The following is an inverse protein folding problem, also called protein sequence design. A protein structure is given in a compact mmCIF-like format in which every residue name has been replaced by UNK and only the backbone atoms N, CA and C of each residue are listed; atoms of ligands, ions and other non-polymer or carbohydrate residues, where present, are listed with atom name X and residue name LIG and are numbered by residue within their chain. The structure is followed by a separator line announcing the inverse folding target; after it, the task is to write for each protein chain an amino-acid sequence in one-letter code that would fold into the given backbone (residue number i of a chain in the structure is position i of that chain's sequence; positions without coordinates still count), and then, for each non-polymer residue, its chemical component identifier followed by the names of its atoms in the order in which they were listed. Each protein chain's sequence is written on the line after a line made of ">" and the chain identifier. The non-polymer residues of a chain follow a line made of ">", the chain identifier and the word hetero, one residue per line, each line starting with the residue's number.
data_IF_123427033942
#
_entry.id   IF_123427033942
#
_cell.length_a   1.000
_cell.length_b   1.000
_cell.length_c   1.000
_cell.angle_alpha   90.00
_cell.angle_beta   90.00
_cell.angle_gamma   90.00
#
_symmetry.space_group_name_H-M   'P 1'
#
loop_
_entity.id
_entity.type
_entity.pdbx_description
1 polymer ?
#
# COMPACT_ATOMS: atom_id res chain seq x y z
N UNK A 1 20.62 -5.27 -7.75
CA UNK A 1 19.42 -5.35 -6.70
C UNK A 1 18.46 -5.67 -8.09
N UNK A 2 17.43 -7.24 -7.77
CA UNK A 2 16.85 -7.09 -8.65
C UNK A 2 15.25 -6.00 -8.62
N UNK A 3 14.91 -5.98 -9.44
CA UNK A 3 13.76 -4.85 -9.30
C UNK A 3 12.80 -5.24 -8.99
N UNK A 4 12.12 -5.08 -7.70
CA UNK A 4 10.86 -5.80 -7.08
C UNK A 4 10.05 -5.20 -7.82
N UNK A 5 9.13 -5.87 -8.88
CA UNK A 5 8.12 -5.09 -9.71
C UNK A 5 6.65 -5.26 -9.01
N UNK A 6 6.73 -6.33 -7.78
CA UNK A 6 5.51 -6.13 -6.97
C UNK A 6 5.43 -4.82 -6.43
N UNK A 7 7.26 -4.50 -5.75
CA UNK A 7 7.23 -2.90 -4.99
C UNK A 7 6.15 -1.96 -5.53
N UNK A 8 6.81 -1.55 -6.77
CA UNK A 8 6.79 -0.56 -7.30
C UNK A 8 4.94 -0.29 -8.09
N UNK A 9 4.45 -1.45 -8.44
CA UNK A 9 3.06 -1.81 -8.84
C UNK A 9 2.42 -1.53 -8.03
N UNK A 10 2.55 -2.37 -6.48
CA UNK A 10 1.47 -1.93 -5.49
C UNK A 10 1.96 -1.07 -5.22
N UNK A 11 2.79 0.13 -4.83
CA UNK A 11 3.09 0.91 -4.50
C UNK A 11 2.12 2.26 -5.60
N UNK A 12 2.31 2.47 -6.62
CA UNK A 12 1.02 2.71 -7.69
C UNK A 12 -0.02 2.19 -7.14
N UNK A 13 -0.78 1.21 -6.71
CA UNK A 13 -2.04 0.81 -6.88
C UNK A 13 -2.93 1.48 -5.29
N UNK A 14 -2.01 1.03 -4.65
CA UNK A 14 -2.18 2.20 -3.17
C UNK A 14 -2.29 3.63 -3.12
N UNK A 15 -1.45 4.20 -4.06
CA UNK A 15 -1.46 5.49 -4.41
C UNK A 15 -2.66 6.39 -5.34
N UNK A 16 -2.96 5.00 -6.30
CA UNK A 16 -4.40 5.33 -7.08
C UNK A 16 -5.39 5.30 -6.30
N UNK A 17 -5.49 4.49 -5.57
CA UNK A 17 -6.51 4.11 -4.50
C UNK A 17 -7.21 5.75 -3.48
N UNK A 18 -5.45 6.18 -2.85
CA UNK A 18 -5.82 7.03 -2.25
C UNK A 18 -6.17 8.73 -3.25
N UNK A 19 -5.75 8.30 -4.78
CA UNK A 19 -5.94 9.56 -5.13
C UNK A 19 -7.24 9.28 -5.55
N UNK A 20 -8.09 8.31 -5.84
CA UNK A 20 -9.65 8.25 -5.80
C UNK A 20 -10.12 8.39 -4.87
N UNK A 21 -9.89 8.92 -3.85
CA UNK A 21 -10.15 8.95 -1.94
C UNK A 21 -11.21 7.88 -1.13
N UNK A 22 -10.05 6.91 -1.82
CA UNK A 22 -10.06 5.68 -0.76
C UNK A 22 -11.69 5.10 -0.89
N UNK A 23 -11.90 4.50 -2.21
CA UNK A 23 -13.80 4.47 -2.43
C UNK A 23 -13.69 3.11 -1.49
N UNK A 24 -15.22 2.33 -1.17
CA UNK A 24 -15.56 1.49 -0.33
C UNK A 24 -15.48 0.57 -1.77
N UNK A 25 -15.35 -0.53 -1.14
CA UNK A 25 -15.96 -1.99 -2.36
C UNK A 25 -16.95 -1.48 -3.72
N UNK A 26 -18.21 -0.90 -3.00
CA UNK A 26 -19.28 -0.64 -3.66
C UNK A 26 -19.23 0.40 -4.50
N UNK A 27 -18.22 1.00 -3.82
CA UNK A 27 -18.28 2.41 -5.45
C UNK A 27 -17.23 2.11 -6.57
N UNK A 28 -16.38 1.08 -6.08
CA UNK A 28 -15.71 0.84 -7.03
C UNK A 28 -16.05 -0.40 -8.14
N UNK A 29 -16.85 0.38 -9.19
CA UNK A 29 -17.36 0.13 -10.39
C UNK A 29 -16.20 0.31 -11.72
N UNK A 30 -17.02 -0.94 -12.48
CA UNK A 30 -15.70 -1.07 -13.67
C UNK A 30 -15.30 -2.56 -13.98
N UNK A 31 -14.52 -2.49 -14.79
CA UNK A 31 -14.10 -3.63 -15.66
C UNK A 31 -12.47 -3.62 -15.51
N UNK A 32 -11.69 -4.43 -15.55
CA UNK A 32 -10.42 -4.42 -16.24
C UNK A 32 -9.45 -4.13 -15.09
N UNK A 33 -7.68 -4.09 -15.43
CA UNK A 33 -6.84 -3.95 -14.58
C UNK A 33 -7.08 -2.94 -13.07
N UNK A 34 -7.06 -1.74 -13.85
CA UNK A 34 -7.23 -0.51 -12.84
C UNK A 34 -8.62 -1.14 -11.08
N UNK A 35 -9.70 -1.51 -12.17
CA UNK A 35 -10.63 -1.79 -11.08
C UNK A 35 -10.36 -2.71 -10.46
N UNK A 36 -9.55 -3.55 -10.52
CA UNK A 36 -9.09 -5.07 -10.24
C UNK A 36 -8.22 -4.19 -9.28
N UNK A 37 -7.12 -3.45 -9.49
CA UNK A 37 -6.29 -3.27 -8.27
C UNK A 37 -7.08 -2.34 -7.49
N UNK A 38 -7.66 -1.43 -7.43
CA UNK A 38 -8.75 -1.10 -6.63
C UNK A 38 -9.10 -1.71 -5.55
N UNK A 39 -9.95 -2.58 -6.13
CA UNK A 39 -10.68 -3.79 -5.28
C UNK A 39 -9.92 -4.53 -4.51
N UNK A 40 -8.45 -4.61 -5.11
CA UNK A 40 -7.49 -5.62 -4.77
C UNK A 40 -7.24 -4.57 -3.39
N UNK A 41 -6.84 -3.49 -3.35
CA UNK A 41 -6.35 -2.68 -2.29
C UNK A 41 -7.67 -2.07 -1.18
N UNK A 42 -8.70 -2.23 -1.69
CA UNK A 42 -9.90 -1.95 -0.49
C UNK A 42 -10.39 -3.22 0.23
N UNK A 43 -9.94 -4.58 -0.58
CA UNK A 43 -9.74 -5.90 0.48
C UNK A 43 -8.75 -6.07 1.07
N UNK A 44 -7.48 -5.26 1.09
CA UNK A 44 -6.23 -5.36 1.49
C UNK A 44 -6.98 -4.78 2.97
N UNK A 45 -7.08 -3.36 3.00
CA UNK A 45 -7.49 -2.79 4.57
C UNK A 45 -8.20 -3.08 5.09
N UNK A 46 -9.63 -4.14 4.53
CA UNK A 46 -10.25 -4.67 4.79
C UNK A 46 -9.80 -5.83 5.93
N UNK A 47 -8.93 -6.94 4.92
CA UNK A 47 -8.25 -7.65 5.81
C UNK A 47 -7.61 -7.74 7.30
N UNK A 48 -6.41 -6.47 6.70
CA UNK A 48 -5.72 -6.38 7.63
C UNK A 48 -6.30 -5.54 8.80
N UNK A 49 -7.53 -5.14 8.56
CA UNK A 49 -8.87 -4.41 10.06
C UNK A 49 -9.09 -5.48 10.96
N UNK A 50 -9.73 -6.58 9.97
CA UNK A 50 -10.10 -7.77 10.42
C UNK A 50 -8.95 -8.25 11.44
N UNK A 51 -7.86 -8.37 10.72
CA UNK A 51 -6.78 -9.16 11.42
C UNK A 51 -5.93 -8.17 12.92
N UNK A 52 -6.80 -6.94 13.22
CA UNK A 52 -6.63 -5.95 13.92
C UNK A 52 -5.06 -5.50 13.53
N UNK A 53 -4.36 -5.69 12.21
CA UNK A 53 -3.15 -4.62 12.40
C UNK A 53 -3.35 -3.25 11.73
N UNK A 54 -3.69 -2.56 12.77
CA UNK A 54 -3.93 -0.87 12.87
C UNK A 54 -2.88 -0.25 12.39
N UNK A 55 -1.52 -1.07 12.96
CA UNK A 55 -0.41 -0.64 12.73
C UNK A 55 0.34 -1.07 11.10
N UNK A 56 -0.22 -1.60 10.64
CA UNK A 56 0.04 -1.78 9.12
C UNK A 56 -0.36 -0.77 8.29
N UNK A 57 -1.94 -0.85 8.75
CA UNK A 57 -2.92 0.13 7.53
C UNK A 57 -2.10 1.19 7.75
N UNK A 58 -2.04 2.14 9.48
CA UNK A 58 -1.44 3.33 9.74
C UNK A 58 -0.11 3.26 8.55
N UNK A 59 0.78 2.68 8.78
CA UNK A 59 1.99 2.92 7.93
C UNK A 59 1.32 2.68 6.04
N UNK A 60 0.82 2.37 5.57
CA UNK A 60 0.15 2.05 3.78
C UNK A 60 0.07 3.74 4.36
N UNK A 61 -1.22 4.01 4.77
CA UNK A 61 -1.42 5.91 4.94
C UNK A 61 -0.90 6.63 4.99
N UNK A 62 0.25 6.35 5.92
CA UNK A 62 1.21 7.56 6.18
C UNK A 62 2.11 7.10 4.91
N UNK A 63 2.47 6.21 4.66
CA UNK A 63 3.65 6.15 3.13
C UNK A 63 2.97 6.58 1.63
N UNK A 64 1.96 5.75 1.23
CA UNK A 64 1.47 6.01 0.20
C UNK A 64 0.52 6.82 -0.08
N UNK A 65 -0.18 7.40 0.74
CA UNK A 65 -1.44 8.07 0.63
C UNK A 65 -1.61 9.38 0.58
N UNK A 66 0.06 9.89 1.55
CA UNK A 66 0.40 11.34 1.27
C UNK A 66 0.68 11.68 -0.22
N UNK A 67 -0.06 12.81 -0.22
CA UNK A 67 0.54 13.37 -1.70
C UNK A 67 0.33 12.64 -2.81
N UNK A 68 -1.05 11.82 -3.49
CA UNK A 68 -0.67 10.54 -4.22
C UNK A 68 -0.89 11.17 -5.39
N UNK A 69 -0.85 12.50 -5.89
CA UNK A 69 -1.12 13.04 -6.85
C UNK A 69 0.28 14.05 -7.43
N UNK A 70 1.34 13.50 -6.61
CA UNK A 70 2.45 14.24 -6.62
C UNK A 70 3.46 13.11 -7.41
N UNK A 71 4.68 13.26 -8.08
CA UNK A 71 5.35 11.80 -8.27
C UNK A 71 6.29 11.97 -7.13
N UNK A 72 6.90 10.50 -6.65
CA UNK A 72 7.42 10.15 -5.71
C UNK A 72 8.79 10.51 -6.25
N UNK A 73 9.87 11.41 -5.65
CA UNK A 73 10.97 11.86 -5.96
C UNK A 73 12.16 10.35 -4.91
N UNK A 74 13.40 10.36 -5.71
CA UNK A 74 14.09 9.12 -4.78
C UNK A 74 14.37 9.90 -3.48
N UNK A 75 13.83 9.16 -2.80
CA UNK A 75 14.05 9.22 -0.77
C UNK A 75 12.46 9.82 -0.35
N UNK A 76 11.68 10.12 -0.72
CA UNK A 76 10.27 10.52 -0.52
C UNK A 76 9.70 8.92 0.22
N UNK A 77 9.91 7.89 -0.15
CA UNK A 77 9.46 6.92 0.70
C UNK A 77 10.20 7.00 1.78
N UNK A 78 11.39 7.15 2.06
CA UNK A 78 12.20 6.89 2.84
C UNK A 78 12.07 8.23 3.99
N UNK A 79 11.83 9.29 3.53
CA UNK A 79 11.41 10.42 4.72
C UNK A 79 10.33 10.32 5.22
N UNK A 80 9.40 9.72 4.48
CA UNK A 80 7.55 9.52 4.82
C UNK A 80 7.57 7.88 6.06
N UNK A 81 8.49 7.14 5.75
CA UNK A 81 9.23 5.93 7.00
C UNK A 81 9.71 6.45 8.33
N UNK A 82 10.48 7.44 7.90
CA UNK A 82 11.29 7.73 9.34
C UNK A 82 10.07 9.15 9.89
N UNK A 83 9.57 9.63 9.25
CA UNK A 83 8.84 10.66 9.97
C UNK A 83 7.48 9.83 10.96
N UNK A 84 7.07 8.86 10.06
CA UNK A 84 5.75 7.68 10.39
C UNK A 84 6.34 7.08 12.07
N UNK A 85 8.16 6.62 11.87
CA UNK A 85 8.04 6.09 13.05
C UNK A 85 8.62 6.80 13.87
N UNK A 86 9.21 7.88 13.69
CA UNK A 86 8.86 8.97 14.87
C UNK A 86 7.42 9.13 15.69
N UNK A 87 6.39 9.16 15.04
CA UNK A 87 5.17 9.39 15.33
C UNK A 87 4.57 7.73 16.09
N UNK A 88 5.13 7.13 15.67
CA UNK A 88 4.55 5.37 16.59
C UNK A 88 6.22 4.95 16.72
N UNK A 89 6.79 4.94 18.00
CA UNK A 89 7.76 5.25 18.45
C UNK A 89 8.54 3.75 18.06
N UNK A 90 8.59 3.10 16.58
CA UNK A 90 8.83 1.73 16.00
C UNK A 90 10.54 1.92 15.27
N UNK A 91 11.07 1.03 14.66
CA UNK A 91 12.19 1.17 14.31
C UNK A 91 11.68 1.29 12.53
N UNK A 92 12.32 2.22 11.64
CA UNK A 92 11.71 2.41 10.66
C UNK A 92 12.08 1.05 9.55
N UNK A 93 12.85 0.05 10.35
CA UNK A 93 13.28 -1.31 9.94
C UNK A 93 11.20 -2.11 9.42
N UNK A 94 11.05 -2.07 10.77
CA UNK A 94 9.18 -2.62 11.39
C UNK A 94 8.52 -1.59 10.35
N UNK A 95 8.81 -0.42 10.44
CA UNK A 95 7.69 0.03 8.97
C UNK A 95 7.93 -0.52 7.78
N UNK A 96 9.18 -0.79 7.12
CA UNK A 96 9.30 -1.09 5.90
C UNK A 96 8.66 -3.02 5.76
N UNK A 97 8.82 -3.56 7.19
CA UNK A 97 8.39 -4.70 7.62
C UNK A 97 6.86 -4.98 7.33
N UNK A 98 5.76 -3.88 7.79
CA UNK A 98 4.84 -3.52 7.89
C UNK A 98 4.32 -3.11 6.40
N UNK A 99 5.26 -2.21 5.55
CA UNK A 99 4.69 -1.98 4.24
C UNK A 99 4.40 -3.02 3.36
N UNK A 100 6.00 -3.94 3.42
CA UNK A 100 6.46 -5.48 2.59
C UNK A 100 5.12 -6.43 3.14
N UNK A 101 4.41 -6.27 4.34
CA UNK A 101 3.09 -7.12 4.50
C UNK A 101 2.21 -6.82 3.70
N UNK A 102 1.75 -5.84 3.46
CA UNK A 102 0.31 -5.20 3.11
C UNK A 102 1.22 -5.60 1.13
N UNK A 103 2.14 -5.28 0.83
CA UNK A 103 2.11 -5.22 -0.71
C UNK A 103 2.44 -6.88 -0.76
N UNK A 104 2.55 -7.64 0.07
CA UNK A 104 2.45 -9.48 -0.31
C UNK A 104 1.06 -9.61 -0.44
N UNK A 105 0.60 -8.88 0.54
CA UNK A 105 -0.66 -9.42 0.73
C UNK A 105 -1.91 -8.61 -0.81
N UNK A 106 -1.72 -7.55 -0.87
CA UNK A 106 -1.94 -6.87 -2.78
C UNK A 106 -1.50 -7.98 -3.41
N UNK A 107 -0.04 -8.67 -3.56
CA UNK A 107 0.00 -9.72 -4.11
C UNK A 107 -0.75 -10.69 -4.18
N UNK A 108 -0.85 -11.65 -3.29
CA UNK A 108 -2.16 -12.52 -2.90
C UNK A 108 -2.87 -12.08 -3.90
N UNK A 109 -4.33 -11.23 -3.11
CA UNK A 109 -5.26 -10.68 -3.20
C UNK A 109 -5.84 -10.59 -4.52
N UNK A 110 -4.72 -9.78 -5.29
CA UNK A 110 -4.61 -9.42 -6.71
C UNK A 110 -4.87 -10.78 -7.87
N UNK A 111 -4.00 -11.71 -7.06
CA UNK A 111 -3.77 -13.23 -8.25
C UNK A 111 -2.32 -12.67 -8.81
N UNK A 112 -1.52 -11.86 -8.73
CA UNK A 112 -0.01 -11.37 -9.15
C UNK A 112 0.67 -12.53 -8.27
N UNK A 113 1.37 -13.58 -9.55
CA UNK A 113 2.12 -14.78 -9.59
C UNK A 113 3.50 -14.22 -8.29
N UNK A 114 3.44 -14.58 -7.57
CA UNK A 114 4.68 -14.41 -6.23
C UNK A 114 6.09 -15.58 -7.15
N UNK A 115 7.00 -14.45 -7.50
CA UNK A 115 8.26 -16.17 -7.61
C UNK A 115 8.46 -16.04 -6.33
N UNK A 116 8.25 -17.74 -6.37
CA UNK A 116 8.38 -18.59 -4.98
C UNK A 116 10.34 -18.20 -4.88
#
# INVERSE_FOLDING_TARGET
>A
MKKDLIRDYATEAFRLYARMGCPSLREIGGEGATAADLRAVSEVLRILALQGKEEVIAAVRAVYFVAPRQEIERGSISARVEAFAVGLPAAPSTVYRWLRTARDLFGKVRGLRQKR
#
